data_IF_867517175771
#
_entry.id   IF_867517175771
#
_cell.length_a   1.000
_cell.length_b   1.000
_cell.length_c   1.000
_cell.angle_alpha   90.00
_cell.angle_beta   90.00
_cell.angle_gamma   90.00
#
_symmetry.space_group_name_H-M   'P 1'
#
loop_
_entity.id
_entity.type
_entity.pdbx_description
1 polymer ?
#
# COMPACT_ATOMS: atom_id res chain seq x y z
N UNK A 1 -7.64 18.01 -2.10
CA UNK A 1 -7.94 16.84 -1.11
C UNK A 1 -8.13 15.70 -2.24
N UNK A 2 -6.72 15.01 -2.11
CA UNK A 2 -6.73 13.64 -2.93
C UNK A 2 -7.34 12.88 -2.09
N UNK A 3 -8.93 11.87 -2.53
CA UNK A 3 -9.10 11.10 -1.93
C UNK A 3 -8.42 10.09 -1.10
N UNK A 4 -7.06 9.47 -1.66
CA UNK A 4 -6.33 8.56 -1.69
C UNK A 4 -5.79 8.88 -0.40
N UNK A 5 -5.41 10.50 -0.15
CA UNK A 5 -4.67 10.67 1.37
C UNK A 5 -5.15 10.04 2.86
N UNK A 6 -6.44 9.66 2.81
CA UNK A 6 -7.39 9.49 4.50
C UNK A 6 -6.73 7.76 4.32
N UNK A 7 -6.68 7.07 3.01
CA UNK A 7 -6.35 5.52 2.83
C UNK A 7 -4.80 5.33 3.43
N UNK A 8 -4.43 6.16 2.60
CA UNK A 8 -2.87 6.24 2.51
C UNK A 8 -2.28 6.25 3.96
N UNK A 9 -3.21 7.24 4.96
CA UNK A 9 -2.63 7.85 6.19
C UNK A 9 -2.86 6.65 7.15
N UNK A 10 -4.31 5.40 6.82
CA UNK A 10 -4.64 4.69 7.11
C UNK A 10 -3.81 3.49 7.66
N UNK A 11 -3.10 3.13 6.14
CA UNK A 11 -2.09 2.19 6.42
C UNK A 11 -0.45 2.78 6.16
N UNK A 12 0.05 3.87 6.42
CA UNK A 12 1.47 4.63 6.68
C UNK A 12 1.14 4.46 7.93
N UNK A 13 2.33 3.42 8.33
CA UNK A 13 1.67 3.76 10.42
C UNK A 13 2.70 4.59 10.65
N UNK A 14 4.18 4.47 10.19
CA UNK A 14 5.42 5.42 10.63
C UNK A 14 5.43 6.35 9.81
N UNK A 15 4.61 7.21 9.10
CA UNK A 15 4.09 8.31 8.32
C UNK A 15 5.62 8.57 7.54
N UNK A 16 6.38 7.74 6.80
CA UNK A 16 7.23 7.96 6.18
C UNK A 16 6.67 8.27 4.48
N UNK A 17 5.44 8.48 4.35
CA UNK A 17 4.84 8.36 3.46
C UNK A 17 4.93 7.64 2.08
N UNK A 18 5.21 6.18 2.55
CA UNK A 18 5.37 5.07 1.57
C UNK A 18 4.40 4.21 2.38
N UNK A 19 3.91 3.01 1.00
CA UNK A 19 3.83 1.61 2.33
C UNK A 19 4.42 0.59 1.89
N UNK A 20 4.86 0.36 2.99
CA UNK A 20 5.76 -1.25 2.77
C UNK A 20 4.93 -2.18 2.75
N UNK A 21 5.12 -3.59 2.42
CA UNK A 21 5.07 -4.75 2.54
C UNK A 21 4.17 -5.20 3.92
N UNK A 22 5.34 -4.52 4.84
CA UNK A 22 4.77 -4.85 6.19
C UNK A 22 3.66 -3.91 6.68
N UNK A 23 3.62 -3.20 6.50
CA UNK A 23 2.37 -2.11 6.65
C UNK A 23 1.19 -2.65 6.02
N UNK A 24 0.96 -2.97 4.82
CA UNK A 24 0.49 -3.52 4.72
C UNK A 24 -0.36 -4.82 4.90
N UNK A 25 0.38 -5.83 5.22
CA UNK A 25 0.37 -6.55 5.81
C UNK A 25 -0.36 -6.73 7.66
N UNK A 26 0.24 -5.73 7.92
CA UNK A 26 -0.18 -5.17 9.25
C UNK A 26 -2.34 -4.69 8.98
N UNK A 27 -2.48 -3.50 8.23
CA UNK A 27 -3.15 -3.69 7.88
C UNK A 27 -4.47 -4.30 7.66
N UNK A 28 -4.14 -5.45 6.71
CA UNK A 28 -4.96 -6.63 6.34
C UNK A 28 -4.98 -7.27 6.99
N UNK A 29 -4.37 -7.73 8.53
CA UNK A 29 -4.15 -7.95 9.67
C UNK A 29 -5.40 -7.38 10.56
N UNK A 30 -5.56 -6.28 10.59
CA UNK A 30 -6.41 -5.36 11.63
C UNK A 30 -7.78 -5.34 10.53
N UNK A 31 -7.89 -4.90 9.55
CA UNK A 31 -9.11 -5.32 8.35
C UNK A 31 -9.55 -7.02 8.48
N UNK A 32 -9.04 -7.55 9.25
CA UNK A 32 -9.74 -9.18 9.86
C UNK A 32 -9.56 -10.11 8.57
N UNK A 33 -8.57 -9.86 7.40
CA UNK A 33 -8.25 -10.12 6.02
C UNK A 33 -6.75 -10.54 6.36
N UNK A 34 -6.42 -11.18 6.87
CA UNK A 34 -4.94 -11.52 7.21
C UNK A 34 -4.49 -12.57 5.75
N UNK A 35 -3.63 -11.57 5.02
CA UNK A 35 -2.86 -12.47 4.00
C UNK A 35 -1.52 -12.65 4.40
N UNK A 36 -1.42 -13.63 3.38
CA UNK A 36 0.38 -14.26 3.51
C UNK A 36 1.17 -13.28 3.07
N UNK A 37 2.05 -12.91 3.88
CA UNK A 37 4.02 -12.24 3.25
C UNK A 37 3.74 -12.53 1.87
N UNK A 38 3.68 -13.18 0.93
CA UNK A 38 4.32 -13.37 -0.17
C UNK A 38 3.19 -12.78 -0.87
N UNK A 39 1.81 -12.98 -0.22
CA UNK A 39 0.82 -12.06 -1.11
C UNK A 39 0.55 -10.78 -1.17
N UNK A 40 1.41 -10.15 0.17
CA UNK A 40 1.61 -8.59 0.07
C UNK A 40 2.62 -8.29 -0.61
N UNK A 41 3.56 -9.08 -0.49
CA UNK A 41 4.98 -8.76 -1.26
C UNK A 41 4.67 -8.89 -2.88
N UNK A 42 4.27 -9.69 -3.50
CA UNK A 42 3.64 -9.73 -4.64
C UNK A 42 2.33 -8.62 -5.18
N UNK A 43 1.43 -7.78 -4.05
CA UNK A 43 0.55 -6.92 -4.01
C UNK A 43 1.72 -5.52 -4.41
N UNK A 44 2.86 -5.24 -3.64
CA UNK A 44 3.64 -4.32 -3.49
C UNK A 44 4.80 -4.65 -4.68
N UNK A 45 5.32 -5.63 -5.31
CA UNK A 45 5.86 -5.96 -6.07
C UNK A 45 4.93 -5.49 -7.60
N UNK A 46 3.44 -5.50 -7.47
CA UNK A 46 2.56 -5.07 -8.94
C UNK A 46 2.33 -3.77 -8.97
N UNK A 47 2.38 -3.00 -7.80
CA UNK A 47 1.91 -1.74 -7.04
C UNK A 47 3.54 -0.75 -7.93
N UNK A 48 4.53 -1.13 -7.03
CA UNK A 48 5.95 -0.92 -7.00
C UNK A 48 6.34 -0.77 -8.45
N UNK A 49 6.18 0.31 -9.09
CA UNK A 49 6.71 0.76 -10.44
C UNK A 49 9.04 1.15 -10.30
N UNK A 50 8.57 1.99 -9.74
CA UNK A 50 10.14 2.20 -9.31
C UNK A 50 11.09 1.57 -8.54
N UNK A 51 10.59 0.00 -7.90
CA UNK A 51 11.17 -0.88 -7.79
C UNK A 51 11.94 -0.43 -5.77
N UNK A 52 11.21 0.09 -5.32
CA UNK A 52 12.02 0.47 -3.86
C UNK A 52 11.93 -0.42 -2.90
N UNK A 53 10.59 -1.21 -3.20
CA UNK A 53 10.12 -2.51 -2.30
C UNK A 53 9.15 -1.85 -1.67
N UNK A 54 8.52 -0.37 -2.12
CA UNK A 54 7.62 0.19 -0.83
C UNK A 54 6.46 0.57 -1.89
N UNK A 55 5.62 1.36 -2.01
CA UNK A 55 4.44 1.85 -2.55
C UNK A 55 4.67 3.33 -2.03
N UNK A 56 4.82 4.41 -2.88
CA UNK A 56 4.73 5.82 -2.68
C UNK A 56 3.17 6.02 -3.10
N UNK A 57 2.99 7.34 -2.63
CA UNK A 57 1.09 7.89 -2.45
C UNK A 57 1.08 8.42 -4.04
N UNK A 58 2.29 8.29 -4.98
CA UNK A 58 1.95 8.67 -6.30
C UNK A 58 1.91 7.21 -6.58
N UNK A 59 2.36 6.07 -6.56
CA UNK A 59 2.15 4.85 -7.08
C UNK A 59 0.83 4.44 -6.29
N UNK A 60 0.62 4.87 -5.45
CA UNK A 60 -0.89 4.23 -4.77
C UNK A 60 -2.18 4.97 -5.56
N UNK A 61 -1.71 6.21 -5.96
CA UNK A 61 -2.74 7.30 -6.65
C UNK A 61 -2.91 6.34 -8.02
N UNK A 62 -2.06 6.20 -8.70
CA UNK A 62 -1.70 5.93 -9.87
C UNK A 62 -2.55 4.57 -10.21
N UNK A 63 -2.44 3.45 -9.07
CA UNK A 63 -3.35 2.54 -9.26
C UNK A 63 -4.58 2.23 -8.92
N UNK A 64 -4.99 3.36 -8.22
CA UNK A 64 -6.68 3.15 -7.59
C UNK A 64 -7.17 4.03 -8.91
N UNK A 65 -5.98 5.24 -10.08
CA UNK A 65 -7.21 5.50 -11.02
C UNK A 65 -7.42 4.80 -11.75
N UNK A 66 -6.25 3.78 -12.16
CA UNK A 66 -6.14 2.24 -13.34
C UNK A 66 -7.33 1.51 -12.75
N UNK A 67 -7.20 1.36 -11.54
CA UNK A 67 -8.97 0.46 -11.31
C UNK A 67 -9.97 0.40 -11.65
N UNK A 68 -10.31 2.02 -12.00
CA UNK A 68 -11.54 2.49 -11.96
C UNK A 68 -11.87 2.43 -13.33
#
# INVERSE_FOLDING_TARGET
MSEYAVTFELVDADKDGLISAEELLRLMEVLGQPVSQEAAQAAVARLDVDGDGRISLEEFSAYLDSAR
#
